data_IF_778668791695
#
_entry.id   IF_778668791695
#
_cell.length_a   1.000
_cell.length_b   1.000
_cell.length_c   1.000
_cell.angle_alpha   90.00
_cell.angle_beta   90.00
_cell.angle_gamma   90.00
#
_symmetry.space_group_name_H-M   'P 1'
#
loop_
_entity.id
_entity.type
_entity.pdbx_description
1 polymer ?
#
# COMPACT_ATOMS: atom_id res chain seq x y z
N UNK A 1 -57.68 -1.32 -24.44
CA UNK A 1 -57.65 0.22 -25.18
C UNK A 1 -56.09 0.08 -25.11
N UNK A 2 -55.61 0.10 -26.39
CA UNK A 2 -54.23 0.76 -26.27
C UNK A 2 -53.75 1.97 -26.09
N UNK A 3 -52.87 2.44 -24.92
CA UNK A 3 -52.56 3.15 -24.86
C UNK A 3 -51.43 3.73 -25.84
N UNK A 4 -51.45 4.74 -26.58
CA UNK A 4 -50.76 5.16 -27.37
C UNK A 4 -50.04 6.41 -27.29
N UNK A 5 -48.57 6.61 -26.81
CA UNK A 5 -47.94 7.44 -26.10
C UNK A 5 -46.82 8.05 -27.16
N UNK A 6 -46.56 9.21 -26.98
CA UNK A 6 -45.61 9.91 -27.95
C UNK A 6 -44.18 10.41 -27.05
N UNK A 7 -43.11 10.67 -27.40
CA UNK A 7 -41.81 11.49 -26.58
C UNK A 7 -41.77 13.00 -27.70
N UNK A 8 -41.94 13.91 -26.12
CA UNK A 8 -41.62 15.67 -26.67
C UNK A 8 -40.50 15.70 -25.88
N UNK A 9 -39.85 16.48 -26.81
CA UNK A 9 -38.81 17.90 -25.86
C UNK A 9 -39.55 18.70 -25.24
N UNK A 10 -39.00 18.84 -23.85
CA UNK A 10 -40.15 19.34 -23.27
C UNK A 10 -38.49 20.90 -23.42
N UNK A 11 -38.40 21.57 -23.46
CA UNK A 11 -37.51 22.90 -23.60
C UNK A 11 -37.26 23.80 -21.98
N UNK A 12 -38.49 23.72 -21.31
CA UNK A 12 -38.54 24.56 -20.02
C UNK A 12 -37.52 23.35 -18.43
N UNK A 13 -37.42 22.13 -19.38
CA UNK A 13 -36.87 21.61 -18.12
C UNK A 13 -35.78 20.89 -19.17
N UNK A 14 -35.48 20.74 -20.06
CA UNK A 14 -34.27 20.33 -20.86
C UNK A 14 -33.96 18.85 -21.72
N UNK A 15 -35.16 18.38 -21.32
CA UNK A 15 -35.26 16.52 -21.38
C UNK A 15 -36.67 15.82 -22.41
N UNK A 16 -36.39 15.09 -22.53
CA UNK A 16 -37.37 13.64 -23.22
C UNK A 16 -38.78 13.80 -22.58
N UNK A 17 -39.69 13.63 -22.83
CA UNK A 17 -40.94 13.31 -21.56
C UNK A 17 -41.93 12.51 -22.82
N UNK A 18 -42.70 11.41 -21.55
CA UNK A 18 -43.94 10.65 -22.69
C UNK A 18 -44.76 11.47 -22.33
N UNK A 19 -45.93 12.00 -23.08
CA UNK A 19 -46.97 12.47 -23.09
C UNK A 19 -47.86 11.64 -23.94
N UNK A 20 -48.91 11.50 -23.61
CA UNK A 20 -50.22 10.56 -24.62
C UNK A 20 -50.25 11.45 -25.70
N UNK A 21 -50.68 11.04 -26.40
CA UNK A 21 -51.38 10.96 -28.00
C UNK A 21 -52.12 12.41 -27.88
N UNK A 22 -52.80 12.54 -27.29
CA UNK A 22 -53.94 13.75 -27.28
C UNK A 22 -53.15 14.86 -26.46
N UNK A 23 -52.08 15.12 -26.04
CA UNK A 23 -51.37 16.49 -25.43
C UNK A 23 -51.28 17.34 -27.10
N UNK A 24 -52.12 18.62 -26.87
CA UNK A 24 -51.96 19.61 -28.10
C UNK A 24 -50.78 20.05 -27.26
N UNK A 25 -49.91 20.80 -28.75
CA UNK A 25 -48.50 22.02 -28.18
C UNK A 25 -49.29 23.10 -28.10
N UNK A 26 -49.49 24.08 -27.27
CA UNK A 26 -49.42 25.60 -27.41
C UNK A 26 -48.43 25.57 -27.96
N UNK A 27 -48.63 26.19 -29.03
CA UNK A 27 -47.55 27.27 -29.93
C UNK A 27 -47.95 28.27 -29.90
N UNK A 28 -47.32 29.27 -28.99
CA UNK A 28 -47.35 30.93 -28.83
C UNK A 28 -46.76 31.54 -30.45
N UNK A 29 -47.39 31.39 -31.25
CA UNK A 29 -46.88 32.56 -32.60
C UNK A 29 -47.36 34.11 -31.94
N UNK A 30 -46.31 34.55 -31.36
CA UNK A 30 -46.54 35.95 -31.29
C UNK A 30 -46.31 36.85 -32.68
N UNK A 31 -46.93 36.96 -33.39
CA UNK A 31 -46.76 38.13 -34.48
C UNK A 31 -46.94 39.63 -34.10
N UNK A 32 -45.56 39.91 -34.73
CA UNK A 32 -44.61 41.28 -34.41
C UNK A 32 -45.60 41.44 -35.63
N UNK A 33 -46.76 42.86 -35.71
CA UNK A 33 -47.00 43.79 -36.63
C UNK A 33 -46.05 44.41 -36.86
N UNK A 34 -45.60 44.82 -37.82
CA UNK A 34 -44.91 46.48 -37.96
C UNK A 34 -46.02 47.34 -38.32
N UNK A 35 -46.35 48.44 -38.01
CA UNK A 35 -46.15 49.54 -39.11
C UNK A 35 -46.88 50.75 -37.92
N UNK A 36 -46.01 51.58 -37.30
CA UNK A 36 -47.00 53.09 -37.72
C UNK A 36 -45.39 54.27 -37.65
N UNK A 37 -45.29 54.54 -39.31
CA UNK A 37 -44.07 56.01 -39.30
C UNK A 37 -44.95 57.12 -37.73
N UNK A 38 -43.58 57.93 -37.07
CA UNK A 38 -43.87 58.56 -36.75
C UNK A 38 -42.67 59.79 -36.90
N UNK A 39 -43.18 60.95 -38.25
CA UNK A 39 -42.82 62.07 -38.44
C UNK A 39 -42.58 63.13 -37.00
N UNK A 40 -41.90 63.57 -36.04
CA UNK A 40 -41.75 64.66 -35.66
C UNK A 40 -41.17 64.62 -34.24
N UNK A 41 -40.24 65.94 -33.99
CA UNK A 41 -39.46 66.16 -33.08
C UNK A 41 -38.70 65.88 -32.01
N UNK A 42 -37.57 66.10 -32.12
CA UNK A 42 -36.21 66.07 -31.63
C UNK A 42 -37.08 66.35 -29.95
N UNK A 43 -36.56 65.21 -28.98
CA UNK A 43 -36.72 65.51 -27.35
C UNK A 43 -36.16 64.22 -26.71
N UNK A 44 -35.16 64.38 -25.86
CA UNK A 44 -34.35 63.27 -25.29
C UNK A 44 -35.29 62.12 -24.85
N UNK A 45 -35.33 60.57 -25.41
CA UNK A 45 -35.49 59.50 -24.33
C UNK A 45 -34.19 59.17 -24.08
N UNK A 46 -34.04 59.67 -22.64
CA UNK A 46 -33.26 58.94 -21.76
C UNK A 46 -33.40 57.39 -21.70
N UNK A 47 -33.00 56.83 -22.70
CA UNK A 47 -32.98 55.05 -22.46
C UNK A 47 -32.67 55.04 -21.63
N UNK A 48 -32.89 54.35 -20.24
CA UNK A 48 -32.49 53.34 -19.42
C UNK A 48 -31.63 52.22 -19.80
N UNK A 49 -31.15 52.27 -20.73
CA UNK A 49 -30.05 50.94 -21.25
C UNK A 49 -29.41 50.51 -19.57
N UNK A 50 -30.39 49.18 -19.47
CA UNK A 50 -29.23 48.51 -18.54
C UNK A 50 -28.44 48.37 -19.18
N UNK A 51 -27.29 48.65 -18.92
CA UNK A 51 -25.68 48.76 -19.40
C UNK A 51 -25.45 46.74 -18.91
N UNK A 52 -25.77 45.96 -19.65
CA UNK A 52 -25.20 45.11 -20.17
C UNK A 52 -23.52 44.58 -19.25
N UNK A 53 -23.79 44.64 -17.74
CA UNK A 53 -22.34 44.55 -17.80
C UNK A 53 -21.71 43.39 -18.63
N UNK A 54 -20.01 43.73 -19.43
CA UNK A 54 -20.10 41.97 -20.07
C UNK A 54 -18.83 41.79 -18.89
N UNK A 55 -18.54 42.60 -18.14
CA UNK A 55 -17.42 41.75 -16.85
C UNK A 55 -17.84 40.59 -16.44
N UNK A 56 -18.99 40.39 -16.00
CA UNK A 56 -19.49 38.88 -15.59
C UNK A 56 -20.17 37.84 -16.75
N UNK A 57 -20.35 38.28 -17.73
CA UNK A 57 -20.06 36.96 -19.28
C UNK A 57 -18.69 36.92 -19.79
N UNK A 58 -17.77 37.83 -19.62
CA UNK A 58 -16.57 37.89 -19.89
C UNK A 58 -15.55 36.83 -18.75
N UNK A 59 -16.15 37.30 -17.89
CA UNK A 59 -15.72 36.56 -16.69
C UNK A 59 -16.01 34.66 -16.63
N UNK A 60 -16.86 34.19 -16.62
CA UNK A 60 -17.94 33.24 -17.02
C UNK A 60 -17.29 32.80 -18.34
N UNK A 61 -17.14 33.41 -19.13
CA UNK A 61 -16.63 32.94 -20.43
C UNK A 61 -14.95 32.01 -20.61
N UNK A 62 -14.22 33.20 -19.47
CA UNK A 62 -13.08 33.58 -19.27
C UNK A 62 -12.87 31.90 -18.59
N UNK A 63 -13.41 31.98 -17.50
CA UNK A 63 -13.19 30.83 -16.50
C UNK A 63 -13.96 29.74 -17.23
N UNK A 64 -14.87 29.29 -18.57
CA UNK A 64 -14.94 28.17 -18.72
C UNK A 64 -14.22 27.98 -20.06
N UNK A 65 -13.24 29.30 -20.77
CA UNK A 65 -12.25 29.06 -21.95
C UNK A 65 -10.87 28.79 -21.16
N UNK A 66 -10.49 29.23 -19.38
CA UNK A 66 -9.00 28.88 -19.24
C UNK A 66 -9.37 27.22 -18.27
N UNK A 67 -10.48 26.49 -18.45
CA UNK A 67 -10.52 25.18 -18.06
C UNK A 67 -9.68 24.65 -19.45
N UNK A 68 -8.96 24.25 -19.96
CA UNK A 68 -8.42 23.58 -21.07
C UNK A 68 -7.84 21.83 -20.62
N UNK A 69 -8.92 21.70 -19.13
CA UNK A 69 -8.27 20.83 -18.74
C UNK A 69 -9.80 20.87 -17.62
N UNK A 70 -11.07 19.75 -17.81
CA UNK A 70 -12.04 19.40 -17.02
C UNK A 70 -11.48 18.37 -16.46
N UNK A 71 -10.97 18.77 -15.16
CA UNK A 71 -10.46 17.80 -14.25
C UNK A 71 -12.34 17.67 -13.32
N UNK A 72 -12.77 16.47 -13.75
CA UNK A 72 -13.97 16.39 -13.28
C UNK A 72 -13.93 16.33 -11.38
N UNK A 73 -13.57 17.85 -11.02
CA UNK A 73 -13.84 17.78 -9.65
C UNK A 73 -15.11 17.24 -9.40
N UNK A 74 -15.06 15.95 -8.90
CA UNK A 74 -15.99 15.25 -8.06
C UNK A 74 -16.14 15.61 -6.77
N UNK A 75 -16.77 16.87 -6.10
CA UNK A 75 -17.09 17.36 -4.82
C UNK A 75 -18.00 16.56 -3.99
N UNK A 76 -17.59 15.35 -3.76
CA UNK A 76 -18.96 14.81 -2.52
C UNK A 76 -19.14 15.55 -1.56
N UNK A 77 -20.66 15.95 -1.19
CA UNK A 77 -20.80 17.07 -0.02
C UNK A 77 -20.32 16.29 1.02
N UNK A 78 -19.69 15.16 1.08
CA UNK A 78 -18.82 14.62 2.30
C UNK A 78 -17.70 14.83 2.29
N UNK A 79 -16.76 15.51 1.94
CA UNK A 79 -15.53 16.12 2.03
C UNK A 79 -14.57 15.23 1.31
N UNK A 80 -14.88 14.47 0.15
CA UNK A 80 -13.72 14.16 -0.10
C UNK A 80 -12.89 14.95 -1.63
N UNK A 81 -11.47 15.28 -1.17
CA UNK A 81 -10.81 16.17 -1.97
C UNK A 81 -10.17 15.34 -2.84
N UNK A 82 -10.15 15.37 -3.67
CA UNK A 82 -8.86 14.75 -5.26
C UNK A 82 -8.36 16.11 -5.15
N UNK A 83 -7.11 15.70 -5.01
CA UNK A 83 -5.57 16.62 -4.76
C UNK A 83 -5.66 16.90 -6.10
N UNK A 84 -6.27 18.29 -6.70
CA UNK A 84 -5.66 18.57 -7.96
C UNK A 84 -4.57 19.59 -8.17
N UNK A 85 -3.36 19.44 -7.67
CA UNK A 85 -2.14 19.86 -7.63
C UNK A 85 -1.78 19.80 -9.51
N UNK A 86 -1.13 20.85 -9.99
CA UNK A 86 -1.38 20.86 -11.11
C UNK A 86 -0.06 20.04 -11.91
N UNK A 87 0.89 19.82 -11.07
CA UNK A 87 2.30 18.70 -11.43
C UNK A 87 1.51 17.24 -11.41
N UNK A 88 0.35 16.95 -11.32
CA UNK A 88 0.19 15.52 -11.35
C UNK A 88 0.03 14.99 -12.82
N UNK A 89 0.34 14.04 -13.01
CA UNK A 89 -0.34 13.27 -14.43
C UNK A 89 -0.48 12.14 -13.90
N UNK A 90 -1.53 11.84 -13.77
CA UNK A 90 -2.65 10.54 -13.40
C UNK A 90 -2.93 10.34 -12.17
N UNK A 91 -2.77 10.79 -11.76
CA UNK A 91 -2.38 11.04 -9.65
C UNK A 91 -4.36 10.65 -9.55
N UNK A 92 -4.51 9.41 -8.55
CA UNK A 92 -5.95 9.67 -8.15
C UNK A 92 -5.58 9.57 -6.46
N UNK A 93 -6.16 10.96 -5.90
CA UNK A 93 -6.81 10.82 -4.41
C UNK A 93 -7.79 10.52 -4.25
N UNK A 94 -8.64 9.89 -3.13
CA UNK A 94 -9.95 9.86 -2.08
C UNK A 94 -9.40 10.14 -1.39
N UNK A 95 -10.38 10.63 -0.38
CA UNK A 95 -10.43 10.71 1.12
C UNK A 95 -10.78 11.88 1.87
N UNK A 96 -11.32 11.71 2.81
CA UNK A 96 -12.50 12.73 3.71
C UNK A 96 -11.16 12.71 4.77
N UNK A 97 -10.63 13.89 4.96
CA UNK A 97 -10.24 14.53 6.42
C UNK A 97 -10.55 15.98 6.65
N UNK A 98 -11.27 16.83 7.19
CA UNK A 98 -10.98 18.24 7.80
C UNK A 98 -9.46 18.77 8.14
N UNK A 99 -9.04 17.93 7.75
CA UNK A 99 -7.31 18.37 8.36
C UNK A 99 -5.82 17.92 7.62
N UNK A 100 -6.00 16.95 6.70
CA UNK A 100 -5.18 16.43 5.97
C UNK A 100 -5.80 15.33 5.19
N UNK A 101 -6.33 15.14 3.64
CA UNK A 101 -6.68 14.93 2.89
C UNK A 101 -5.66 13.25 2.23
N UNK A 102 -6.30 12.62 1.39
CA UNK A 102 -5.44 11.69 0.66
C UNK A 102 -4.39 12.70 -0.41
N UNK A 103 -3.43 12.26 -0.52
CA UNK A 103 -2.39 12.89 -1.49
C UNK A 103 -1.84 12.18 -2.14
N UNK A 104 -2.00 12.28 -3.71
CA UNK A 104 -1.37 11.37 -4.75
C UNK A 104 -0.22 12.10 -5.53
N UNK A 105 0.87 12.61 -5.19
CA UNK A 105 1.66 13.84 -5.34
C UNK A 105 2.37 13.18 -6.69
N UNK A 106 2.98 11.80 -7.65
CA UNK A 106 3.79 11.63 -8.39
C UNK A 106 2.64 10.96 -9.84
N UNK A 107 2.94 10.72 -10.49
CA UNK A 107 2.53 10.19 -12.16
C UNK A 107 2.23 8.99 -11.43
N UNK A 108 1.03 8.72 -11.60
CA UNK A 108 0.37 7.17 -11.44
C UNK A 108 -0.23 6.96 -10.27
N UNK A 109 -0.40 7.34 -9.17
CA UNK A 109 -0.51 7.57 -7.73
C UNK A 109 -1.71 7.12 -7.43
N UNK A 110 -1.84 6.12 -6.48
CA UNK A 110 -3.33 5.73 -6.21
C UNK A 110 -3.49 6.11 -4.49
N UNK A 111 -3.87 7.23 -4.25
CA UNK A 111 -4.37 7.26 -2.54
C UNK A 111 -5.68 6.95 -2.27
N UNK A 112 -6.36 5.93 -1.30
CA UNK A 112 -7.37 6.36 -1.21
C UNK A 112 -7.83 5.81 0.31
N UNK A 113 -8.16 7.15 1.41
CA UNK A 113 -8.51 6.88 2.77
C UNK A 113 -8.27 8.00 3.30
N UNK A 114 -8.46 8.31 4.88
CA UNK A 114 -7.82 9.71 5.26
C UNK A 114 -6.82 9.56 5.26
N UNK A 115 -5.83 10.63 5.12
CA UNK A 115 -4.35 10.81 5.18
C UNK A 115 -3.72 9.11 4.64
N UNK A 116 -4.07 8.95 3.18
CA UNK A 116 -3.74 8.36 2.26
C UNK A 116 -2.79 8.86 1.61
N UNK A 117 -0.96 8.74 1.48
CA UNK A 117 -0.59 9.32 0.87
C UNK A 117 0.76 8.33 -0.15
N UNK A 118 0.51 8.73 -1.25
CA UNK A 118 1.32 7.80 -2.68
C UNK A 118 1.70 9.17 -3.05
N UNK A 119 2.89 9.24 -2.89
CA UNK A 119 3.72 10.37 -3.23
C UNK A 119 4.88 9.98 -3.97
N UNK A 120 5.27 9.12 -4.41
CA UNK A 120 6.27 8.77 -5.70
C UNK A 120 5.42 8.08 -6.74
N UNK A 121 6.38 7.97 -7.38
CA UNK A 121 5.54 7.36 -9.22
C UNK A 121 5.38 5.58 -9.01
N UNK A 122 3.85 5.55 -9.46
CA UNK A 122 3.55 4.93 -9.65
C UNK A 122 3.18 3.98 -8.16
N UNK A 123 3.18 4.51 -6.89
CA UNK A 123 2.41 4.44 -5.95
C UNK A 123 1.38 4.05 -5.33
N UNK A 124 0.88 2.95 -4.51
CA UNK A 124 -0.40 2.69 -4.33
C UNK A 124 -0.78 2.48 -2.52
N UNK A 125 -1.68 3.64 -2.08
CA UNK A 125 -1.81 3.86 -0.63
C UNK A 125 -3.55 3.73 -0.25
N UNK A 126 -3.71 2.80 -0.19
CA UNK A 126 -4.95 2.13 0.41
C UNK A 126 -5.04 2.13 1.94
N UNK A 127 -6.25 2.85 3.18
CA UNK A 127 -6.23 2.67 3.85
C UNK A 127 -6.23 4.47 4.72
N UNK A 128 -6.31 3.73 5.77
CA UNK A 128 -5.99 5.22 6.72
C UNK A 128 -4.41 5.60 7.84
N UNK A 129 -4.04 6.55 7.24
CA UNK A 129 -2.72 6.76 7.69
C UNK A 129 -1.80 5.91 7.13
N UNK A 130 -1.53 5.73 5.15
CA UNK A 130 -0.83 4.92 4.71
C UNK A 130 0.23 5.92 4.04
N UNK A 131 1.36 5.50 4.15
CA UNK A 131 2.51 6.24 3.14
C UNK A 131 2.73 5.19 2.10
N UNK A 132 2.94 5.41 0.86
CA UNK A 132 3.32 4.43 -0.28
C UNK A 132 4.50 5.88 -1.00
N UNK A 133 6.01 6.04 0.13
CA UNK A 133 6.66 6.86 -0.65
C UNK A 133 8.10 6.30 -1.38
N UNK A 134 7.87 5.07 -1.84
CA UNK A 134 8.67 4.20 -2.32
C UNK A 134 8.17 4.34 -4.29
N UNK A 135 8.63 4.37 -5.48
CA UNK A 135 8.56 4.18 -6.32
C UNK A 135 7.85 2.33 -6.76
N UNK A 136 6.72 2.60 -7.61
CA UNK A 136 5.98 1.24 -7.48
C UNK A 136 5.75 0.39 -6.13
N UNK A 137 5.44 1.17 -4.83
CA UNK A 137 5.18 0.76 -3.57
C UNK A 137 3.76 0.51 -3.61
N UNK A 138 3.41 -0.44 -3.02
CA UNK A 138 2.13 -0.83 -2.53
C UNK A 138 1.80 -0.56 -1.00
N UNK A 139 1.05 -0.28 -0.53
CA UNK A 139 0.32 0.37 1.11
C UNK A 139 -1.04 0.07 0.84
N UNK A 140 -1.11 -1.28 1.84
CA UNK A 140 -3.00 -1.31 2.33
C UNK A 140 -3.15 -2.04 3.65
N UNK A 141 -3.83 -1.20 4.31
CA UNK A 141 -4.29 -1.02 5.57
C UNK A 141 -4.37 -0.10 6.36
N UNK A 142 -3.70 0.40 7.79
CA UNK A 142 -3.88 1.25 8.85
C UNK A 142 -2.78 1.16 8.91
N UNK A 143 -2.06 2.39 8.86
CA UNK A 143 -0.88 3.11 9.64
C UNK A 143 0.25 2.19 8.90
N UNK A 144 0.48 1.98 8.03
CA UNK A 144 1.24 1.34 7.42
C UNK A 144 2.03 2.12 6.69
N UNK A 145 3.54 1.57 5.89
CA UNK A 145 4.42 2.46 5.54
C UNK A 145 5.85 2.11 4.39
N UNK A 146 5.29 2.20 3.48
CA UNK A 146 6.04 1.33 1.86
C UNK A 146 6.96 2.80 1.46
N UNK A 147 8.61 3.05 2.09
CA UNK A 147 9.30 3.78 1.61
C UNK A 147 10.23 3.52 0.78
N UNK A 148 10.65 1.92 0.88
CA UNK A 148 11.72 0.73 -0.54
C UNK A 148 11.18 0.96 -1.91
N UNK A 149 11.50 1.20 -2.87
CA UNK A 149 11.29 1.15 -4.03
C UNK A 149 10.99 -0.06 -4.38
N UNK A 150 9.83 -0.41 -5.07
CA UNK A 150 9.17 -2.04 -5.45
C UNK A 150 8.74 -2.81 -3.87
N UNK A 151 8.47 -1.60 -3.16
CA UNK A 151 8.36 -2.39 -1.65
C UNK A 151 6.36 -2.74 -1.35
N UNK A 152 6.18 -4.02 -0.45
CA UNK A 152 4.66 -3.77 -0.45
C UNK A 152 4.91 -3.89 1.13
N UNK A 153 3.77 -3.14 1.97
CA UNK A 153 3.44 -2.83 3.23
C UNK A 153 2.13 -3.14 3.56
N UNK A 154 1.47 -4.21 4.06
CA UNK A 154 0.24 -4.66 4.18
C UNK A 154 -0.47 -4.85 6.15
N UNK A 155 -1.07 -3.94 6.58
CA UNK A 155 -1.74 -3.95 7.77
C UNK A 155 -2.65 -4.07 7.94
N UNK A 156 -3.61 -4.68 9.13
CA UNK A 156 -4.65 -4.53 9.05
C UNK A 156 -4.18 -3.75 11.06
N UNK A 157 -4.21 -2.86 11.18
CA UNK A 157 -4.26 -2.41 12.86
C UNK A 157 -5.64 -1.89 13.21
N UNK A 158 -6.03 -2.34 13.83
CA UNK A 158 -7.68 -1.76 14.73
C UNK A 158 -7.27 -1.16 15.96
N UNK A 159 -5.91 -1.13 16.17
CA UNK A 159 -5.44 -0.15 17.50
C UNK A 159 -5.50 1.19 17.17
N UNK A 160 -6.99 2.23 17.51
CA UNK A 160 -7.14 2.98 17.60
C UNK A 160 -6.58 4.02 18.87
N UNK A 161 -6.22 3.01 19.61
CA UNK A 161 -5.32 3.10 21.14
C UNK A 161 -4.32 3.92 21.13
N UNK A 162 -3.08 3.41 20.18
CA UNK A 162 -1.76 3.75 20.17
C UNK A 162 -1.36 4.90 19.47
N UNK A 163 -2.20 5.72 18.98
CA UNK A 163 -2.41 6.86 18.81
C UNK A 163 -2.57 7.88 19.57
N UNK A 164 -3.50 7.92 20.35
CA UNK A 164 -4.39 8.92 21.49
C UNK A 164 -3.19 8.88 22.46
N UNK A 165 -1.93 7.82 22.58
CA UNK A 165 -1.00 7.94 23.79
C UNK A 165 0.36 8.76 23.37
N UNK A 166 0.32 9.32 21.79
CA UNK A 166 1.33 9.92 21.39
C UNK A 166 2.60 9.29 20.77
N UNK A 167 2.59 8.00 20.77
CA UNK A 167 3.33 6.86 20.26
C UNK A 167 3.82 6.93 19.23
N UNK A 168 3.42 7.91 18.40
CA UNK A 168 3.40 8.33 16.63
C UNK A 168 4.75 8.51 16.30
N UNK A 169 5.88 7.86 16.46
CA UNK A 169 7.13 8.02 16.37
C UNK A 169 8.00 6.79 16.07
N UNK A 170 7.60 5.87 15.52
CA UNK A 170 8.63 4.90 14.47
C UNK A 170 8.14 3.35 15.17
N UNK A 171 7.59 2.97 15.96
CA UNK A 171 7.32 1.57 16.17
C UNK A 171 6.23 0.60 16.43
N UNK A 172 5.36 1.28 15.87
CA UNK A 172 3.82 0.54 15.86
C UNK A 172 3.40 0.06 13.97
N UNK A 173 4.34 0.57 13.70
CA UNK A 173 3.41 0.31 12.40
C UNK A 173 4.34 -0.46 11.60
N UNK A 174 3.67 -1.26 10.03
CA UNK A 174 3.90 -2.00 9.02
C UNK A 174 5.17 -1.24 8.68
N UNK A 175 6.36 -1.59 8.65
CA UNK A 175 6.93 -0.38 7.90
C UNK A 175 8.24 -1.30 6.80
N UNK A 176 8.47 -1.08 5.29
CA UNK A 176 9.81 -0.94 4.81
C UNK A 176 10.05 -0.03 4.47
N UNK A 177 11.17 0.33 5.18
CA UNK A 177 12.45 2.11 5.28
C UNK A 177 12.64 1.81 3.73
N UNK A 178 13.01 3.36 3.34
CA UNK A 178 13.96 3.75 2.11
C UNK A 178 14.93 2.82 1.96
N UNK A 179 15.58 2.16 2.76
CA UNK A 179 16.68 1.59 2.33
C UNK A 179 16.39 0.17 2.11
N UNK A 180 14.51 -0.43 1.80
CA UNK A 180 14.54 -1.70 2.17
C UNK A 180 13.53 -1.97 0.60
N UNK A 181 14.79 -1.82 -0.27
CA UNK A 181 13.90 -1.94 -1.64
C UNK A 181 13.60 -3.50 -2.02
N UNK A 182 12.23 -3.71 -2.68
CA UNK A 182 12.06 -4.96 -3.38
C UNK A 182 11.71 -5.50 -1.97
N UNK A 183 10.90 -5.15 -0.59
CA UNK A 183 11.05 -5.88 0.33
C UNK A 183 9.44 -6.10 0.62
N UNK A 184 9.07 -6.73 1.54
CA UNK A 184 7.58 -7.34 1.81
C UNK A 184 7.43 -7.20 3.39
N UNK A 185 6.49 -6.59 3.88
CA UNK A 185 6.19 -6.52 5.02
C UNK A 185 4.73 -6.67 5.11
N UNK A 186 4.04 -8.05 6.10
CA UNK A 186 3.28 -8.51 6.52
C UNK A 186 2.79 -8.20 7.33
N UNK A 187 1.84 -7.97 8.14
CA UNK A 187 1.11 -8.22 9.46
C UNK A 187 1.57 -6.63 10.62
N UNK A 188 0.70 -7.13 11.37
CA UNK A 188 0.80 -5.53 12.89
C UNK A 188 1.99 -5.58 12.91
N UNK A 189 3.14 -4.38 13.21
CA UNK A 189 4.45 -4.33 13.58
C UNK A 189 5.09 -4.82 12.81
N UNK A 190 5.02 -5.75 11.46
CA UNK A 190 6.08 -6.20 10.87
C UNK A 190 7.48 -4.94 10.04
N UNK A 191 8.08 -5.53 10.12
CA UNK A 191 9.94 -4.71 9.96
C UNK A 191 10.48 -5.23 8.74
N UNK A 192 10.83 -3.86 8.11
CA UNK A 192 12.04 -4.34 7.28
C UNK A 192 12.87 -2.98 6.99
N UNK A 193 14.05 -3.19 7.58
CA UNK A 193 15.07 -2.17 7.89
C UNK A 193 16.07 -2.26 7.27
N UNK A 194 16.36 -1.23 6.89
CA UNK A 194 17.85 -1.02 6.08
C UNK A 194 18.13 -2.51 5.17
N UNK A 195 17.48 -3.26 4.48
CA UNK A 195 17.44 -4.86 3.98
C UNK A 195 16.85 -4.82 2.50
N UNK A 196 17.37 -4.86 1.51
CA UNK A 196 17.22 -5.24 0.49
C UNK A 196 16.61 -6.48 -0.24
N UNK A 197 15.23 -6.87 -0.95
CA UNK A 197 14.66 -8.15 -1.07
C UNK A 197 14.36 -8.89 0.32
N UNK A 198 14.25 -8.22 0.94
CA UNK A 198 13.69 -9.32 2.56
C UNK A 198 12.50 -8.89 2.60
N UNK A 199 11.89 -9.87 3.64
CA UNK A 199 10.67 -10.94 3.76
C UNK A 199 10.13 -10.57 5.06
N UNK A 200 9.31 -9.90 5.73
CA UNK A 200 8.67 -10.39 7.39
C UNK A 200 7.35 -9.69 6.80
N UNK A 201 7.10 -11.32 7.76
CA UNK A 201 5.34 -11.81 7.77
C UNK A 201 5.46 -12.42 9.08
N UNK A 202 4.27 -11.71 9.47
CA UNK A 202 3.87 -11.94 10.96
C UNK A 202 3.47 -10.61 11.90
N UNK A 203 2.94 -10.92 13.38
CA UNK A 203 3.00 -9.84 13.87
C UNK A 203 4.33 -9.77 14.35
N UNK A 204 4.75 -8.31 14.18
CA UNK A 204 5.88 -8.42 15.11
C UNK A 204 7.19 -8.85 14.21
N UNK A 205 6.98 -9.31 13.12
CA UNK A 205 8.10 -10.19 12.43
C UNK A 205 8.89 -8.91 12.16
N UNK A 206 10.91 -9.10 12.06
CA UNK A 206 11.46 -8.18 11.70
C UNK A 206 12.63 -8.90 10.87
N UNK A 207 13.06 -8.07 9.85
CA UNK A 207 14.28 -7.61 9.42
C UNK A 207 15.10 -6.68 9.39
N UNK A 208 16.39 -6.95 10.35
CA UNK A 208 17.21 -6.14 10.89
C UNK A 208 18.01 -5.47 9.72
N UNK A 209 18.82 -4.65 9.77
CA UNK A 209 19.63 -3.52 8.93
C UNK A 209 20.48 -4.41 8.35
N UNK A 210 20.97 -4.46 7.17
CA UNK A 210 22.19 -5.46 6.23
C UNK A 210 21.86 -6.43 6.14
N UNK A 211 20.38 -7.37 6.92
CA UNK A 211 20.50 -8.47 6.35
C UNK A 211 19.74 -8.86 4.95
N UNK A 212 20.40 -8.66 4.13
CA UNK A 212 19.84 -8.69 2.59
C UNK A 212 19.32 -9.97 2.13
N UNK A 213 18.77 -9.98 1.03
CA UNK A 213 17.65 -11.26 0.95
C UNK A 213 17.00 -12.41 2.18
N UNK A 214 16.69 -11.62 3.17
CA UNK A 214 16.45 -12.49 4.61
C UNK A 214 14.66 -12.52 4.59
N UNK A 215 14.64 -13.87 5.01
CA UNK A 215 13.36 -13.60 5.52
C UNK A 215 12.50 -13.81 6.87
N UNK A 216 11.60 -13.42 7.06
CA UNK A 216 11.24 -13.34 8.69
C UNK A 216 10.16 -13.92 8.16
N UNK A 217 9.64 -15.48 9.05
CA UNK A 217 7.93 -15.48 8.94
C UNK A 217 7.56 -16.39 10.09
N UNK A 218 6.33 -15.55 11.11
CA UNK A 218 5.73 -15.87 12.12
C UNK A 218 5.94 -14.77 13.21
N UNK A 219 5.19 -14.50 14.24
CA UNK A 219 5.12 -13.96 15.31
C UNK A 219 6.23 -14.14 16.34
N UNK A 220 7.07 -12.51 16.13
CA UNK A 220 8.22 -12.11 16.51
C UNK A 220 9.19 -12.96 15.96
N UNK A 221 9.28 -13.55 14.34
CA UNK A 221 10.38 -13.89 13.78
C UNK A 221 11.70 -13.19 13.59
N UNK A 222 12.75 -12.92 13.62
CA UNK A 222 13.34 -12.05 14.18
C UNK A 222 14.67 -12.34 13.04
N UNK A 223 15.23 -11.91 11.87
CA UNK A 223 16.56 -11.99 11.39
C UNK A 223 17.62 -10.43 11.59
N UNK A 224 18.27 -11.27 12.47
CA UNK A 224 18.99 -9.79 13.29
C UNK A 224 19.96 -8.91 11.75
N UNK A 225 20.48 -8.24 12.69
CA UNK A 225 21.62 -7.25 11.63
C UNK A 225 22.84 -7.83 11.22
N UNK A 226 23.32 -7.92 9.58
CA UNK A 226 23.93 -8.41 9.16
C UNK A 226 23.65 -9.96 8.69
N UNK A 227 22.25 -10.69 9.28
CA UNK A 227 22.66 -11.85 9.20
C UNK A 227 22.10 -12.25 7.54
N UNK A 228 22.66 -11.53 6.99
CA UNK A 228 22.23 -11.79 4.66
C UNK A 228 22.36 -13.10 4.55
N UNK A 229 20.90 -13.40 3.87
CA UNK A 229 20.46 -14.65 3.24
C UNK A 229 19.59 -15.60 4.80
N UNK A 230 19.70 -14.75 5.80
CA UNK A 230 19.12 -15.71 6.88
C UNK A 230 17.59 -15.95 6.77
N UNK A 231 17.14 -17.19 7.07
CA UNK A 231 16.01 -17.76 7.24
C UNK A 231 15.27 -17.98 8.65
N UNK A 232 14.19 -16.98 9.42
CA UNK A 232 13.66 -16.86 10.20
C UNK A 232 12.39 -17.65 9.85
N UNK A 233 11.53 -18.89 10.39
CA UNK A 233 10.57 -19.65 10.34
C UNK A 233 10.08 -20.04 11.60
N UNK A 234 9.05 -19.40 12.31
CA UNK A 234 8.11 -20.09 13.45
C UNK A 234 8.17 -18.66 14.83
N UNK A 235 7.37 -18.61 15.67
CA UNK A 235 7.20 -17.86 16.65
C UNK A 235 8.30 -17.70 17.33
N UNK A 236 8.96 -16.59 17.56
CA UNK A 236 10.53 -16.03 18.19
C UNK A 236 11.48 -17.01 17.85
N UNK A 237 11.34 -17.08 16.50
CA UNK A 237 11.95 -18.07 15.64
C UNK A 237 13.52 -16.50 15.54
N UNK A 238 14.67 -16.94 15.98
CA UNK A 238 16.29 -16.15 15.62
C UNK A 238 17.12 -16.59 14.68
N UNK A 239 17.56 -15.64 13.52
CA UNK A 239 18.28 -15.83 13.06
C UNK A 239 19.66 -14.60 13.09
N UNK A 240 20.62 -14.82 13.85
CA UNK A 240 21.63 -13.84 14.42
C UNK A 240 22.97 -14.04 13.40
N UNK A 241 23.03 -14.87 12.18
CA UNK A 241 24.33 -14.98 11.23
C UNK A 241 24.52 -15.53 9.67
N UNK A 242 24.69 -14.73 8.70
CA UNK A 242 24.34 -15.32 7.46
C UNK A 242 24.46 -16.46 6.94
N UNK A 243 23.75 -16.86 6.41
CA UNK A 243 23.25 -17.87 5.95
C UNK A 243 22.87 -19.19 6.25
N UNK A 244 21.84 -18.67 7.67
CA UNK A 244 21.85 -19.51 8.35
C UNK A 244 20.04 -19.76 8.49
N UNK A 245 19.86 -20.70 8.80
CA UNK A 245 18.29 -21.30 8.90
C UNK A 245 17.74 -21.52 10.40
N UNK A 246 16.86 -21.14 10.90
CA UNK A 246 16.28 -20.78 11.40
C UNK A 246 14.59 -21.54 11.55
N UNK A 247 14.79 -22.82 12.05
CA UNK A 247 13.40 -23.02 11.23
C UNK A 247 12.53 -24.22 12.62
N UNK A 248 11.49 -23.32 13.12
CA UNK A 248 10.28 -23.88 14.28
C UNK A 248 10.62 -23.07 15.34
N UNK A 249 10.00 -22.82 16.00
CA UNK A 249 9.06 -22.11 17.41
C UNK A 249 10.73 -21.58 18.33
N UNK A 250 11.00 -20.69 18.40
CA UNK A 250 11.86 -20.69 19.16
C UNK A 250 13.49 -21.01 18.93
N UNK A 251 13.37 -21.13 17.38
CA UNK A 251 14.71 -21.91 16.96
C UNK A 251 15.49 -20.55 17.06
N UNK A 252 17.19 -20.95 16.98
CA UNK A 252 18.42 -20.18 16.97
C UNK A 252 19.10 -20.22 16.17
N UNK A 253 19.52 -19.59 14.96
CA UNK A 253 20.57 -19.57 13.94
C UNK A 253 21.28 -18.90 14.51
N UNK A 254 22.79 -19.00 15.55
CA UNK A 254 23.17 -18.22 15.56
C UNK A 254 24.98 -18.25 15.31
N UNK A 255 25.53 -19.21 14.28
CA UNK A 255 26.21 -19.90 13.56
C UNK A 255 26.00 -19.71 12.01
N UNK A 256 27.25 -18.81 11.08
CA UNK A 256 27.07 -18.71 9.76
C UNK A 256 26.68 -20.19 9.33
N UNK A 257 26.41 -20.17 7.88
CA UNK A 257 26.14 -21.61 7.39
C UNK A 257 25.30 -22.76 7.86
N UNK A 258 24.48 -22.56 9.08
CA UNK A 258 23.91 -23.32 9.85
C UNK A 258 22.87 -23.80 10.04
N UNK A 259 22.03 -24.34 10.10
CA UNK A 259 20.82 -24.65 10.21
C UNK A 259 20.36 -25.24 11.70
N UNK A 260 19.04 -24.31 12.64
CA UNK A 260 18.76 -24.47 13.54
C UNK A 260 17.16 -25.24 13.58
N UNK A 261 17.08 -26.77 13.18
CA UNK A 261 15.94 -27.44 12.94
C UNK A 261 14.78 -28.24 14.21
N UNK A 262 13.63 -27.45 13.99
CA UNK A 262 12.93 -27.76 15.19
C UNK A 262 12.77 -26.59 16.18
N UNK A 263 11.61 -27.35 17.36
CA UNK A 263 11.38 -26.14 18.40
C UNK A 263 12.38 -25.96 19.36
N UNK A 264 12.73 -24.57 19.87
CA UNK A 264 13.91 -24.22 20.98
C UNK A 264 15.52 -24.88 19.84
N UNK A 265 15.45 -25.30 18.94
CA UNK A 265 16.98 -25.68 18.31
C UNK A 265 17.92 -24.74 18.35
N UNK A 266 19.24 -25.04 18.93
CA UNK A 266 20.44 -23.88 18.42
C UNK A 266 21.30 -24.30 18.19
N UNK A 267 21.94 -23.36 16.88
CA UNK A 267 23.11 -24.22 16.55
C UNK A 267 24.31 -23.38 17.55
N UNK A 268 25.23 -24.26 17.30
CA UNK A 268 26.99 -23.71 18.15
C UNK A 268 27.81 -23.58 17.08
N UNK A 269 28.82 -23.29 17.46
CA UNK A 269 30.13 -23.12 16.66
C UNK A 269 30.60 -24.41 17.26
N UNK A 270 31.43 -25.07 15.91
CA UNK A 270 32.18 -26.49 15.96
C UNK A 270 33.02 -26.03 16.98
N UNK A 271 33.50 -26.86 17.36
CA UNK A 271 34.97 -27.20 18.39
C UNK A 271 35.69 -28.40 18.59
N UNK A 272 37.16 -28.64 18.28
CA UNK A 272 37.98 -29.75 18.34
C UNK A 272 37.88 -30.28 17.28
N UNK A 273 38.68 -31.52 17.61
CA UNK A 273 38.77 -32.47 16.46
C UNK A 273 37.79 -33.36 16.64
N UNK A 274 36.74 -34.50 15.52
CA UNK A 274 36.19 -35.50 15.79
C UNK A 274 36.75 -36.49 16.50
N UNK A 275 35.95 -37.46 17.09
CA UNK A 275 36.27 -38.65 18.25
C UNK A 275 37.01 -39.58 17.83
N UNK A 276 37.10 -39.57 16.50
CA UNK A 276 37.28 -41.01 15.79
C UNK A 276 38.30 -40.30 14.92
N UNK A 277 37.94 -40.21 13.91
CA UNK A 277 39.10 -39.72 12.47
C UNK A 277 40.19 -38.92 13.18
N UNK A 278 40.25 -37.87 14.16
CA UNK A 278 41.07 -36.74 14.87
C UNK A 278 41.02 -35.92 13.62
N UNK A 279 40.02 -35.55 13.05
CA UNK A 279 39.93 -34.34 11.93
C UNK A 279 39.29 -33.29 12.72
N UNK A 280 39.94 -32.00 12.52
CA UNK A 280 39.74 -30.49 13.16
C UNK A 280 37.66 -30.29 12.44
N UNK A 281 37.20 -29.46 13.45
CA UNK A 281 35.94 -29.19 12.95
C UNK A 281 36.36 -27.79 12.19
N UNK A 282 35.45 -27.52 11.28
CA UNK A 282 35.48 -26.57 10.38
C UNK A 282 34.90 -25.56 10.41
N UNK A 283 36.20 -24.77 10.32
CA UNK A 283 35.43 -22.91 11.14
C UNK A 283 34.80 -21.86 9.73
N UNK A 284 34.74 -22.89 8.75
CA UNK A 284 33.54 -22.41 7.70
C UNK A 284 32.57 -23.07 6.78
N UNK A 285 32.24 -24.32 7.25
CA UNK A 285 31.63 -24.98 7.51
C UNK A 285 30.16 -24.86 8.70
N UNK A 286 28.87 -24.67 8.80
CA UNK A 286 27.67 -24.49 9.80
C UNK A 286 27.72 -25.87 10.16
N UNK A 287 26.75 -25.74 11.15
CA UNK A 287 25.99 -27.02 11.38
C UNK A 287 24.55 -27.24 11.12
N UNK A 288 23.99 -28.23 11.63
CA UNK A 288 23.03 -28.94 11.57
C UNK A 288 22.44 -29.30 12.97
N UNK A 289 21.99 -28.59 13.51
CA UNK A 289 21.15 -28.61 14.95
C UNK A 289 19.83 -29.16 15.35
N UNK A 290 19.47 -30.26 15.57
CA UNK A 290 18.15 -30.29 15.84
C UNK A 290 17.69 -30.42 16.88
N UNK A 291 18.56 -29.75 18.10
CA UNK A 291 17.53 -29.71 19.51
C UNK A 291 18.78 -28.78 20.31
N UNK A 292 18.94 -28.45 21.79
CA UNK A 292 19.96 -27.47 22.16
C UNK A 292 20.80 -28.63 23.22
N UNK A 293 21.87 -28.33 23.85
CA UNK A 293 22.07 -28.97 24.56
C UNK A 293 21.36 -29.56 26.04
N UNK A 294 20.48 -28.64 26.28
CA UNK A 294 18.95 -29.97 27.46
C UNK A 294 18.22 -30.27 26.49
N UNK A 295 18.06 -30.09 25.34
CA UNK A 295 16.88 -30.60 24.46
C UNK A 295 17.34 -31.46 23.41
N UNK A 296 17.97 -32.81 23.76
CA UNK A 296 17.82 -33.74 22.54
C UNK A 296 16.87 -34.38 21.35
N UNK A 297 16.80 -34.39 20.22
CA UNK A 297 15.98 -35.42 19.58
C UNK A 297 16.54 -36.49 18.99
N UNK A 298 16.12 -37.70 18.59
CA UNK A 298 15.86 -38.38 17.76
C UNK A 298 15.55 -37.98 16.05
N UNK A 299 16.66 -38.38 15.47
CA UNK A 299 16.57 -38.33 13.93
C UNK A 299 15.62 -40.08 13.74
N UNK A 300 14.25 -39.85 13.13
CA UNK A 300 13.49 -40.70 12.96
C UNK A 300 13.87 -41.37 10.84
N UNK A 301 13.66 -42.31 10.59
CA UNK A 301 13.08 -42.72 9.32
C UNK A 301 14.59 -42.74 8.22
N UNK A 302 15.45 -42.52 9.29
CA UNK A 302 17.04 -42.70 8.76
C UNK A 302 17.39 -44.16 7.83
N UNK A 303 17.94 -43.90 6.61
CA UNK A 303 17.50 -45.09 5.78
C UNK A 303 19.29 -45.68 6.21
N UNK A 304 19.85 -46.82 6.19
CA UNK A 304 21.03 -47.64 6.31
C UNK A 304 21.57 -46.74 5.35
N UNK A 305 22.97 -46.08 5.99
CA UNK A 305 24.28 -44.94 5.48
C UNK A 305 25.13 -46.18 4.03
N UNK A 306 25.14 -45.93 3.09
CA UNK A 306 25.57 -46.33 2.09
C UNK A 306 27.04 -45.88 1.99
N UNK A 307 27.82 -44.75 2.36
CA UNK A 307 28.98 -44.12 1.95
C UNK A 307 29.31 -43.93 3.08
N UNK A 308 31.02 -43.48 3.93
CA UNK A 308 31.10 -43.25 4.89
C UNK A 308 31.01 -41.94 5.58
N UNK A 309 29.89 -40.87 5.02
CA UNK A 309 29.66 -39.49 5.70
C UNK A 309 28.04 -39.60 5.47
N UNK A 310 27.64 -41.02 5.29
CA UNK A 310 26.15 -41.00 5.53
C UNK A 310 25.64 -41.21 7.39
N UNK A 311 24.48 -40.69 7.33
CA UNK A 311 24.24 -41.01 8.81
C UNK A 311 23.75 -42.68 9.06
N UNK A 312 24.37 -43.16 10.11
CA UNK A 312 23.91 -44.85 10.42
C UNK A 312 23.17 -44.86 11.31
N UNK A 313 22.06 -46.04 10.99
CA UNK A 313 21.07 -46.37 11.69
C UNK A 313 21.61 -47.12 13.39
N UNK A 314 20.64 -47.61 14.04
CA UNK A 314 20.97 -48.52 15.48
C UNK A 314 21.46 -49.91 15.19
N UNK A 315 20.42 -49.86 14.03
CA UNK A 315 20.75 -51.53 13.07
C UNK A 315 22.24 -51.65 12.63
N UNK A 316 22.67 -50.98 11.83
CA UNK A 316 23.99 -51.20 11.21
C UNK A 316 25.21 -51.38 12.92
N UNK A 317 24.73 -50.61 13.88
CA UNK A 317 25.96 -50.68 14.88
C UNK A 317 25.75 -51.79 15.81
N UNK A 318 24.24 -52.71 15.63
CA UNK A 318 24.75 -53.97 16.20
C UNK A 318 25.05 -54.98 15.69
#
# INVERSE_FOLDING_TARGET
>A
MNKIYKVVWNASIGTWIVVSELAKSKTRTGSVSSSSEITGSQNEIVSKEKKFRPKALVLSIISCLAVSHVWADYTNLYGSIIDTSPTISNGIAIGANTGTPATANDSNGLAVGSRANASAADSTALGNYVNATGVNSTVVGGQASAAGAQSIALQNNSDADLVAEGLATGSSFTAVDSASSYSVAIGAMSQVVGSTAAMAIGKNAQVNSGANNATAIGNTATVDTNAVDGVAIGTNSLTSAANSVALGPRSTANVTNSVALGAGSTTTVQSGNSYITNVAASTTNGVVSVGSATNTRRIQNVADGAADSDAVTVAQLK
#
